data_IF_854463450188
#
_entry.id   IF_854463450188
#
_cell.length_a   1.000
_cell.length_b   1.000
_cell.length_c   1.000
_cell.angle_alpha   90.00
_cell.angle_beta   90.00
_cell.angle_gamma   90.00
#
_symmetry.space_group_name_H-M   'P 1'
#
loop_
_entity.id
_entity.type
_entity.pdbx_description
1 polymer ?
#
# COMPACT_ATOMS: atom_id res chain seq x y z
N UNK A 1 -14.50 -7.88 9.47
CA UNK A 1 -13.58 -6.95 9.44
C UNK A 1 -14.55 -6.00 8.23
N UNK A 2 -13.81 -4.64 8.59
CA UNK A 2 -14.49 -3.57 7.77
C UNK A 2 -13.61 -3.31 7.21
N UNK A 3 -14.53 -2.11 5.75
CA UNK A 3 -13.34 -1.72 4.64
C UNK A 3 -13.76 -0.30 5.16
N UNK A 4 -12.36 -0.09 4.76
CA UNK A 4 -12.60 1.60 4.99
C UNK A 4 -11.87 2.36 3.88
N UNK A 5 -12.74 3.22 3.23
CA UNK A 5 -11.97 4.15 1.99
C UNK A 5 -11.90 5.78 2.51
N UNK A 6 -10.75 6.17 2.55
CA UNK A 6 -10.43 7.76 2.76
C UNK A 6 -9.61 8.27 1.94
N UNK A 7 -10.46 9.45 1.42
CA UNK A 7 -9.71 10.22 0.43
C UNK A 7 -9.61 11.77 0.58
N UNK A 8 -8.33 12.49 0.65
CA UNK A 8 -8.52 14.03 0.14
C UNK A 8 -8.80 14.06 -1.14
N UNK A 9 -9.97 14.19 -1.06
CA UNK A 9 -10.66 14.36 -2.67
C UNK A 9 -10.52 16.26 -2.72
N UNK A 10 -9.09 16.49 -3.96
CA UNK A 10 -8.38 17.64 -4.66
C UNK A 10 -7.85 18.81 -3.83
N UNK A 11 -7.51 18.61 -2.54
CA UNK A 11 -6.67 19.65 -1.56
C UNK A 11 -5.20 19.89 -1.68
N UNK A 12 -4.73 18.71 -2.16
CA UNK A 12 -3.55 18.60 -2.44
C UNK A 12 -2.57 18.46 -3.94
N UNK A 13 -3.01 19.87 -4.32
CA UNK A 13 -1.88 20.04 -5.45
C UNK A 13 -2.52 21.35 -6.56
N UNK A 14 -4.24 21.25 -6.44
CA UNK A 14 -4.56 22.72 -7.11
C UNK A 14 -3.91 24.10 -6.94
N UNK A 15 -3.99 24.20 -5.45
CA UNK A 15 -3.34 25.52 -5.18
C UNK A 15 -1.98 25.90 -5.57
N UNK A 16 -0.72 24.64 -6.26
CA UNK A 16 0.08 25.00 -6.65
C UNK A 16 0.15 25.08 -8.00
N UNK A 17 -0.95 26.08 -8.72
CA UNK A 17 -1.41 26.10 -10.03
C UNK A 17 -0.91 27.13 -10.34
N UNK A 18 0.85 27.44 -10.36
CA UNK A 18 1.43 28.19 -11.28
C UNK A 18 2.90 27.91 -11.49
N UNK A 19 2.80 27.36 -12.70
CA UNK A 19 4.01 27.15 -13.64
C UNK A 19 5.51 26.60 -13.58
N UNK A 20 5.26 25.75 -11.74
CA UNK A 20 6.66 24.80 -12.14
C UNK A 20 6.66 23.23 -11.70
N UNK A 21 6.15 22.52 -12.79
CA UNK A 21 5.97 21.11 -13.06
C UNK A 21 7.05 20.04 -11.99
N UNK A 22 7.81 20.55 -11.13
CA UNK A 22 8.90 19.76 -10.97
C UNK A 22 8.73 18.83 -9.32
N UNK A 23 7.90 20.45 -8.60
CA UNK A 23 8.33 19.75 -7.01
C UNK A 23 7.02 19.27 -7.03
N UNK A 24 5.85 18.76 -7.64
CA UNK A 24 4.74 18.26 -7.30
C UNK A 24 4.20 17.23 -6.76
N UNK A 25 5.10 15.92 -6.39
CA UNK A 25 5.14 15.00 -5.78
C UNK A 25 6.33 13.93 -5.03
N UNK A 26 5.98 15.19 -3.65
CA UNK A 26 6.78 14.25 -2.41
C UNK A 26 5.92 13.13 -2.14
N UNK A 27 6.33 12.28 -2.62
CA UNK A 27 5.53 10.61 -2.33
C UNK A 27 5.84 10.56 -0.65
N UNK A 28 7.15 11.33 0.04
CA UNK A 28 7.00 10.85 1.40
C UNK A 28 5.49 10.98 2.01
N UNK A 29 4.85 12.21 1.64
CA UNK A 29 3.38 12.70 1.98
C UNK A 29 2.73 10.90 1.95
N UNK A 30 2.59 10.62 1.41
CA UNK A 30 2.24 9.06 0.99
C UNK A 30 2.14 8.24 2.21
N UNK A 31 3.12 8.08 3.04
CA UNK A 31 3.56 7.73 4.59
C UNK A 31 3.14 8.02 5.07
N UNK A 32 3.18 9.32 5.49
CA UNK A 32 1.95 10.09 6.17
C UNK A 32 0.78 9.69 6.08
N UNK A 33 0.27 10.17 4.99
CA UNK A 33 -1.06 9.77 5.06
C UNK A 33 -1.52 8.53 5.36
N UNK A 34 -0.57 7.52 5.46
CA UNK A 34 -1.06 6.10 5.61
C UNK A 34 -0.81 6.08 7.35
N UNK A 35 -0.20 7.08 7.86
CA UNK A 35 0.39 6.65 9.24
C UNK A 35 -0.93 7.53 9.74
N UNK A 36 -0.99 8.83 9.44
CA UNK A 36 -2.24 9.66 9.85
C UNK A 36 -3.62 8.63 9.72
N UNK A 37 -3.79 7.86 9.14
CA UNK A 37 -5.30 7.41 8.85
C UNK A 37 -4.85 6.16 10.01
N UNK A 38 -3.69 5.41 9.92
CA UNK A 38 -3.99 4.85 11.43
C UNK A 38 -3.58 5.10 12.50
N UNK A 39 -3.53 6.16 12.96
CA UNK A 39 -3.73 7.01 13.83
C UNK A 39 -5.06 7.27 14.37
N UNK A 40 -5.96 7.69 13.20
CA UNK A 40 -7.12 7.77 13.92
C UNK A 40 -8.00 6.84 13.69
N UNK A 41 -7.61 5.47 13.03
CA UNK A 41 -8.23 4.48 12.90
C UNK A 41 -8.08 3.83 14.39
N UNK A 42 -6.39 3.53 14.46
CA UNK A 42 -6.35 3.14 15.90
C UNK A 42 -6.75 3.94 17.21
N UNK A 43 -6.78 5.26 17.17
CA UNK A 43 -7.88 6.08 18.56
C UNK A 43 -9.15 5.56 18.73
N UNK A 44 -9.66 5.46 17.71
CA UNK A 44 -11.33 5.22 17.30
C UNK A 44 -11.68 3.53 18.01
N UNK A 45 -10.81 2.53 17.37
CA UNK A 45 -10.81 1.73 17.69
C UNK A 45 -10.13 1.31 19.34
N UNK A 46 -9.44 1.92 19.71
CA UNK A 46 -8.93 1.93 21.01
C UNK A 46 -9.88 2.40 22.09
N UNK A 47 -10.42 4.00 21.40
CA UNK A 47 -11.58 4.40 22.59
C UNK A 47 -12.94 3.41 22.51
N UNK A 48 -13.44 3.05 21.35
CA UNK A 48 -14.35 2.02 21.19
C UNK A 48 -14.28 0.31 21.88
N UNK A 49 -13.20 -0.35 22.01
CA UNK A 49 -13.02 -1.24 22.69
C UNK A 49 -13.22 -1.07 24.35
N UNK A 50 -12.25 0.10 24.30
CA UNK A 50 -11.97 0.47 25.95
C UNK A 50 -11.25 -0.73 26.84
N UNK A 51 -10.22 -1.63 26.60
CA UNK A 51 -9.47 -1.87 27.27
C UNK A 51 -7.83 -1.73 27.17
N UNK A 52 -7.33 -1.63 28.42
CA UNK A 52 -5.83 -1.80 28.83
C UNK A 52 -5.29 -2.55 27.78
N UNK A 53 -4.39 -2.17 27.28
CA UNK A 53 -3.17 -3.15 26.27
C UNK A 53 -3.81 -3.35 25.41
N UNK A 54 -4.89 -3.24 24.04
CA UNK A 54 -5.76 -3.27 23.25
C UNK A 54 -4.80 -2.81 22.07
N UNK A 55 -4.93 -3.80 21.05
CA UNK A 55 -4.16 -3.10 19.95
C UNK A 55 -4.93 -3.52 19.05
N UNK A 56 -5.65 -2.57 18.12
CA UNK A 56 -6.11 -2.84 16.81
C UNK A 56 -5.02 -3.09 16.03
N UNK A 57 -6.24 -4.09 14.89
CA UNK A 57 -5.46 -4.06 13.62
C UNK A 57 -6.07 -3.71 12.16
N UNK A 58 -4.50 -3.08 10.99
CA UNK A 58 -5.38 -3.02 9.05
C UNK A 58 -4.35 -3.30 8.73
N UNK A 59 -4.77 -3.21 7.24
CA UNK A 59 -3.99 -3.09 6.24
C UNK A 59 -4.42 -2.13 5.21
N UNK A 60 -3.22 -1.36 4.92
CA UNK A 60 -3.79 -0.02 4.56
C UNK A 60 -2.67 -0.22 2.90
N UNK A 61 -3.66 0.23 2.25
CA UNK A 61 -3.11 0.08 0.43
C UNK A 61 -3.25 1.47 -0.20
N UNK A 62 -2.51 2.20 -0.53
CA UNK A 62 -2.13 3.44 -1.14
C UNK A 62 -2.58 3.34 -2.40
N UNK A 63 -3.29 4.40 -3.11
CA UNK A 63 -3.57 4.62 -4.83
C UNK A 63 -3.28 6.09 -5.33
N UNK A 64 -2.65 6.48 -5.95
CA UNK A 64 -2.39 7.66 -6.14
C UNK A 64 -2.80 8.28 -7.62
N UNK A 65 -4.06 7.15 -8.11
CA UNK A 65 -4.62 7.21 -9.42
C UNK A 65 -6.16 7.62 -9.05
N UNK A 66 -6.77 9.02 -9.95
CA UNK A 66 -8.28 8.92 -9.63
C UNK A 66 -8.61 7.97 -11.20
N UNK A 67 -9.61 8.02 -11.60
CA UNK A 67 -10.33 7.32 -12.34
C UNK A 67 -10.00 8.22 -13.68
N UNK A 68 -9.90 9.29 -14.25
CA UNK A 68 -9.13 10.02 -15.00
C UNK A 68 -7.67 9.91 -15.21
N UNK A 69 -7.12 8.88 -14.12
CA UNK A 69 -5.32 9.15 -13.93
C UNK A 69 -4.81 10.36 -13.55
N UNK A 70 -5.88 11.34 -13.08
CA UNK A 70 -5.04 12.29 -12.05
C UNK A 70 -4.55 11.84 -10.74
N UNK A 71 -3.46 12.75 -10.41
CA UNK A 71 -2.89 12.09 -9.46
C UNK A 71 -3.61 12.75 -8.35
N UNK A 72 -4.88 11.57 -7.53
CA UNK A 72 -5.11 11.62 -6.60
C UNK A 72 -4.93 10.86 -5.36
N UNK A 73 -4.23 10.95 -4.54
CA UNK A 73 -3.66 10.07 -3.45
C UNK A 73 -5.12 9.74 -2.50
N UNK A 74 -5.34 8.43 -2.78
CA UNK A 74 -6.63 7.52 -1.04
C UNK A 74 -5.76 6.47 -0.61
N UNK A 75 -6.36 6.15 0.17
CA UNK A 75 -6.08 4.78 0.91
C UNK A 75 -7.52 3.79 0.78
N UNK A 76 -7.14 2.93 0.84
CA UNK A 76 -7.88 1.80 0.68
C UNK A 76 -7.73 0.85 2.20
N UNK A 77 -8.25 1.02 3.61
CA UNK A 77 -8.12 0.23 4.59
C UNK A 77 -8.95 -1.36 5.33
N UNK A 78 -8.60 -2.15 5.28
CA UNK A 78 -9.11 -3.36 5.60
C UNK A 78 -8.48 -3.58 7.03
N UNK A 79 -10.06 -3.05 7.95
CA UNK A 79 -9.25 -3.15 9.44
C UNK A 79 -10.16 -4.33 10.16
N UNK A 80 -9.49 -4.63 11.44
CA UNK A 80 -10.03 -5.49 12.54
C UNK A 80 -11.03 -4.82 12.31
N UNK A 81 -12.48 -5.33 13.10
CA UNK A 81 -13.50 -4.92 13.44
C UNK A 81 -13.38 -4.46 15.21
N UNK A 82 -12.34 -4.02 15.94
CA UNK A 82 -11.95 -4.22 17.04
C UNK A 82 -10.62 -4.11 17.33
N UNK A 83 -10.25 -4.68 18.42
CA UNK A 83 -8.70 -5.08 18.95
C UNK A 83 -8.56 -6.24 19.42
N UNK A 84 -6.89 -6.94 19.15
CA UNK A 84 -6.73 -7.61 20.18
C UNK A 84 -5.91 -7.51 21.53
N UNK A 85 -6.50 -8.48 22.53
CA UNK A 85 -5.61 -7.97 24.25
C UNK A 85 -4.67 -8.90 23.76
N UNK A 86 -3.45 -8.61 25.04
CA UNK A 86 -2.17 -9.15 25.58
C UNK A 86 -1.98 -11.04 25.57
N UNK A 87 -3.11 -11.70 25.38
CA UNK A 87 -3.74 -13.04 25.85
C UNK A 87 -4.06 -13.48 24.37
N UNK A 88 -4.12 -12.42 22.97
CA UNK A 88 -4.24 -13.16 21.71
C UNK A 88 -6.16 -12.72 21.62
N UNK A 89 -6.57 -12.94 22.71
CA UNK A 89 -8.13 -12.66 22.61
C UNK A 89 -8.69 -11.44 21.94
N UNK A 90 -9.46 -11.59 20.29
CA UNK A 90 -10.14 -10.62 20.15
C UNK A 90 -11.76 -9.88 20.70
N UNK A 91 -11.40 -8.62 21.14
CA UNK A 91 -12.23 -7.63 21.50
C UNK A 91 -13.16 -7.33 20.07
N UNK A 92 -14.49 -7.14 20.21
CA UNK A 92 -15.33 -6.78 18.71
C UNK A 92 -15.77 -5.00 19.17
N UNK A 93 -15.80 -4.28 18.40
CA UNK A 93 -16.27 -2.96 18.74
C UNK A 93 -17.60 -2.98 18.40
N UNK A 94 -18.45 -2.91 19.66
CA UNK A 94 -19.71 -2.55 19.57
C UNK A 94 -20.30 -1.60 18.66
N UNK A 95 -19.91 -1.02 18.56
CA UNK A 95 -19.97 0.09 17.09
C UNK A 95 -19.84 -0.24 15.71
N UNK A 96 -20.33 0.07 14.61
CA UNK A 96 -19.72 0.20 13.43
C UNK A 96 -18.93 1.52 12.89
N UNK A 97 -17.81 1.40 12.05
CA UNK A 97 -17.47 3.18 11.59
C UNK A 97 -18.02 3.51 11.35
N UNK A 98 -18.12 5.10 11.90
CA UNK A 98 -18.57 6.49 12.29
C UNK A 98 -17.48 7.40 10.76
N UNK A 99 -17.63 7.08 9.44
CA UNK A 99 -17.14 8.31 8.92
C UNK A 99 -17.35 9.79 9.20
N UNK A 100 -18.64 9.72 10.06
CA UNK A 100 -19.14 11.41 10.46
C UNK A 100 -18.00 12.01 12.22
N UNK A 101 -17.17 10.67 12.72
CA UNK A 101 -16.26 10.86 13.39
C UNK A 101 -14.79 11.41 12.95
N UNK A 102 -14.70 10.17 11.87
CA UNK A 102 -13.70 9.86 11.20
C UNK A 102 -12.89 11.07 10.42
N UNK A 103 -14.01 11.62 9.31
CA UNK A 103 -13.06 12.17 8.19
C UNK A 103 -13.03 13.74 8.99
N UNK A 104 -13.54 13.85 9.88
CA UNK A 104 -13.07 15.42 11.05
C UNK A 104 -11.65 15.12 11.07
N UNK A 105 -11.87 14.63 12.21
CA UNK A 105 -10.52 13.70 12.79
C UNK A 105 -9.23 13.62 11.60
N UNK A 106 -9.51 12.83 10.59
CA UNK A 106 -8.64 12.71 9.44
C UNK A 106 -7.93 14.00 8.66
N UNK A 107 -8.92 14.65 8.78
CA UNK A 107 -8.88 15.95 7.78
C UNK A 107 -8.08 17.30 8.76
N UNK A 108 -8.31 17.14 10.12
CA UNK A 108 -7.50 17.63 10.95
C UNK A 108 -6.21 17.46 11.13
N UNK A 109 -5.89 16.43 10.90
CA UNK A 109 -4.29 15.44 11.27
C UNK A 109 -3.85 15.99 9.98
N UNK A 110 -4.29 16.14 8.73
CA UNK A 110 -3.21 16.02 7.71
C UNK A 110 -3.33 17.44 7.61
N UNK A 111 -4.12 18.25 7.57
CA UNK A 111 -3.83 19.84 7.91
C UNK A 111 -3.12 20.11 8.65
N UNK A 112 -2.73 19.63 9.84
CA UNK A 112 -2.19 20.14 10.60
C UNK A 112 -0.17 19.54 10.32
N UNK A 113 -0.29 17.97 9.57
CA UNK A 113 0.66 17.60 9.11
C UNK A 113 1.40 18.28 8.22
N UNK A 114 0.80 19.03 6.69
CA UNK A 114 1.18 19.54 6.37
C UNK A 114 1.37 21.08 6.49
N UNK A 115 0.74 21.80 7.80
CA UNK A 115 0.82 22.80 8.55
C UNK A 115 2.77 22.96 8.93
N UNK A 116 2.52 21.69 10.05
CA UNK A 116 4.23 21.39 10.68
C UNK A 116 5.08 21.59 9.76
N UNK A 117 4.73 21.06 8.10
CA UNK A 117 5.95 20.72 7.12
C UNK A 117 6.10 21.84 6.14
N UNK A 118 5.42 23.26 6.37
CA UNK A 118 5.62 24.35 6.16
C UNK A 118 4.81 24.46 4.60
N UNK A 119 4.34 23.50 4.38
CA UNK A 119 3.49 22.89 2.83
C UNK A 119 2.42 23.97 3.13
N UNK A 120 1.45 24.28 3.54
CA UNK A 120 0.73 25.10 4.05
C UNK A 120 0.54 26.57 4.70
N UNK A 121 0.06 27.86 4.31
CA UNK A 121 -0.03 28.64 5.66
C UNK A 121 -1.54 28.19 6.93
N UNK A 122 -1.77 28.82 7.32
CA UNK A 122 -2.87 29.04 8.73
C UNK A 122 -4.57 29.83 7.83
N UNK A 123 -4.01 30.95 6.93
CA UNK A 123 -5.45 30.81 6.23
C UNK A 123 -5.88 30.11 4.85
N UNK A 124 -4.74 28.92 4.66
CA UNK A 124 -5.43 28.14 3.74
C UNK A 124 -5.74 27.09 4.61
N UNK A 125 -5.78 26.76 5.69
CA UNK A 125 -6.34 25.80 6.46
C UNK A 125 -8.07 26.59 6.98
N UNK A 126 -7.73 27.68 7.44
CA UNK A 126 -9.24 28.59 7.73
C UNK A 126 -9.73 28.27 5.75
N UNK A 127 -9.69 28.58 5.31
CA UNK A 127 -10.35 28.79 3.73
C UNK A 127 -10.93 27.18 3.62
N UNK A 128 -10.33 26.13 4.02
CA UNK A 128 -10.51 24.52 3.50
C UNK A 128 -11.42 24.19 4.56
N UNK A 129 -11.14 24.55 5.40
CA UNK A 129 -12.41 24.69 6.75
C UNK A 129 -13.81 25.48 6.30
N UNK A 130 -13.72 26.48 5.83
CA UNK A 130 -14.86 27.42 5.55
C UNK A 130 -15.94 26.74 4.64
N UNK A 131 -15.20 25.48 3.64
CA UNK A 131 -16.05 25.39 2.29
C UNK A 131 -16.75 23.86 2.83
N UNK A 132 -18.24 24.36 2.06
CA UNK A 132 -19.30 23.37 2.35
C UNK A 132 -18.87 21.65 2.13
N UNK A 133 -18.09 21.61 1.13
CA UNK A 133 -17.27 20.38 0.94
C UNK A 133 -15.35 20.89 1.12
N UNK A 134 -14.64 20.02 1.83
CA UNK A 134 -13.54 20.78 2.35
C UNK A 134 -12.40 19.81 1.94
N UNK A 135 -13.37 18.89 0.65
CA UNK A 135 -12.16 18.25 -0.43
C UNK A 135 -11.64 16.72 0.70
N UNK A 136 -11.89 16.44 1.94
CA UNK A 136 -11.85 15.45 2.08
C UNK A 136 -12.96 14.45 2.23
N UNK A 137 -12.95 13.29 2.22
CA UNK A 137 -14.23 12.08 2.75
C UNK A 137 -13.34 10.71 2.89
N UNK A 138 -14.36 10.58 3.55
CA UNK A 138 -13.82 9.14 4.02
C UNK A 138 -15.53 8.22 4.06
N UNK A 139 -15.47 7.39 3.79
CA UNK A 139 -16.34 5.93 3.09
C UNK A 139 -16.33 5.01 4.23
N UNK A 140 -16.92 4.14 5.40
CA UNK A 140 -17.45 3.38 5.82
C UNK A 140 -18.31 2.08 4.99
N UNK A 141 -17.36 0.96 4.60
CA UNK A 141 -18.21 0.26 4.03
C UNK A 141 -18.94 -0.93 5.49
N UNK A 142 -19.82 -1.46 5.10
CA UNK A 142 -20.25 -2.82 5.92
C UNK A 142 -19.79 -3.64 6.45
N UNK A 143 -19.97 -4.52 7.84
CA UNK A 143 -18.78 -5.55 8.17
C UNK A 143 -19.32 -6.30 7.58
N UNK A 144 -17.64 -7.07 6.68
CA UNK A 144 -17.49 -8.17 6.14
C UNK A 144 -17.51 -9.74 7.03
N UNK A 145 -18.46 -10.42 7.54
CA UNK A 145 -18.00 -11.55 7.49
C UNK A 145 -17.75 -12.81 7.72
N UNK A 146 -16.45 -14.16 8.13
CA UNK A 146 -16.11 -14.96 7.92
C UNK A 146 -17.16 -15.78 6.78
N UNK A 147 -16.60 -16.18 5.29
CA UNK A 147 -17.22 -17.11 4.70
C UNK A 147 -17.84 -15.97 3.60
N UNK A 148 -17.69 -15.01 3.46
CA UNK A 148 -18.43 -14.12 2.48
C UNK A 148 -17.39 -13.62 1.28
N UNK A 149 -17.33 -14.92 0.51
CA UNK A 149 -16.35 -14.33 -0.58
C UNK A 149 -16.73 -13.68 -1.34
N UNK A 150 -17.99 -12.83 -1.54
CA UNK A 150 -17.81 -11.97 -2.69
C UNK A 150 -17.90 -10.72 -2.44
N UNK A 151 -18.03 -10.32 -0.77
CA UNK A 151 -17.56 -8.70 -0.39
C UNK A 151 -15.86 -9.47 -0.13
N UNK A 152 -14.50 -10.46 0.35
CA UNK A 152 -13.80 -9.83 0.33
C UNK A 152 -13.23 -9.90 -1.70
N UNK A 153 -14.15 -10.55 -2.64
CA UNK A 153 -13.40 -10.17 -3.90
C UNK A 153 -13.45 -9.00 -4.24
N UNK A 154 -14.71 -8.51 -3.70
CA UNK A 154 -14.63 -6.77 -3.66
C UNK A 154 -13.87 -5.88 -3.74
N UNK A 155 -13.40 -6.44 -2.08
CA UNK A 155 -12.52 -5.77 -1.65
C UNK A 155 -11.02 -6.13 -2.15
N UNK A 156 -10.77 -7.50 -2.70
CA UNK A 156 -9.27 -7.38 -3.34
C UNK A 156 -9.48 -6.42 -4.48
N UNK A 157 -10.63 -6.63 -5.59
CA UNK A 157 -10.24 -6.15 -6.54
C UNK A 157 -10.31 -4.17 -5.99
N UNK A 158 -10.46 -3.47 -5.24
CA UNK A 158 -10.26 -2.29 -4.60
C UNK A 158 -8.81 -2.37 -3.97
N UNK A 159 -7.94 -3.34 -3.54
CA UNK A 159 -6.74 -3.27 -3.38
C UNK A 159 -5.65 -3.52 -4.18
N UNK A 160 -5.96 -4.56 -5.03
CA UNK A 160 -5.08 -4.96 -6.06
C UNK A 160 -4.87 -3.77 -7.32
N UNK A 161 -5.70 -2.99 -6.98
CA UNK A 161 -5.46 -2.11 -8.61
C UNK A 161 -5.33 -1.72 -9.60
N UNK A 162 -4.87 -2.14 -10.62
CA UNK A 162 -3.84 -1.12 -11.54
C UNK A 162 -4.11 0.24 -12.08
N UNK A 163 -3.08 1.58 -11.95
CA UNK A 163 -3.28 2.66 -12.19
C UNK A 163 -4.21 3.02 -12.84
N UNK A 164 -4.49 1.94 -14.17
CA UNK A 164 -4.83 2.56 -15.83
C UNK A 164 -5.49 1.33 -15.62
N UNK A 165 -6.69 1.36 -17.35
CA UNK A 165 -7.23 0.19 -17.71
C UNK A 165 -7.31 0.14 -19.24
N UNK A 166 -6.59 -0.25 -19.40
CA UNK A 166 -6.30 -0.79 -20.92
C UNK A 166 -7.83 -0.75 -22.01
N UNK A 167 -8.47 -1.23 -21.84
CA UNK A 167 -9.73 -1.42 -22.28
C UNK A 167 -10.57 -0.13 -22.05
N UNK A 168 -10.03 1.23 -21.26
CA UNK A 168 -10.48 2.74 -21.40
C UNK A 168 -9.49 3.00 -21.85
N UNK A 169 -8.49 2.82 -23.23
CA UNK A 169 -7.85 3.54 -23.81
C UNK A 169 -7.83 3.41 -25.68
N UNK A 170 -7.89 4.55 -25.97
CA UNK A 170 -7.76 4.11 -27.29
C UNK A 170 -6.42 4.68 -27.79
N UNK A 171 -5.69 5.04 -28.52
CA UNK A 171 -4.62 5.26 -29.10
C UNK A 171 -4.94 5.76 -30.13
N UNK A 172 -4.96 7.08 -30.96
CA UNK A 172 -5.14 7.58 -32.03
C UNK A 172 -3.80 7.55 -32.53
N UNK A 173 -2.90 6.32 -34.05
CA UNK A 173 -1.60 6.57 -34.08
C UNK A 173 -1.75 7.79 -35.06
N UNK A 174 -2.29 8.16 -36.29
CA UNK A 174 -1.91 9.27 -36.72
C UNK A 174 -1.84 10.82 -35.97
N UNK A 175 -2.32 10.80 -35.16
CA UNK A 175 -2.51 12.45 -34.21
C UNK A 175 -1.53 12.00 -32.79
N UNK A 176 -1.06 10.88 -32.96
CA UNK A 176 0.34 10.84 -31.50
C UNK A 176 -0.49 11.24 -30.18
N UNK A 177 -2.38 10.84 -30.16
CA UNK A 177 -3.25 11.09 -29.24
C UNK A 177 -3.51 9.87 -28.59
N UNK A 178 -3.75 10.30 -27.14
CA UNK A 178 -4.42 9.11 -26.33
C UNK A 178 -5.72 9.78 -26.28
N UNK A 179 -6.74 8.97 -26.01
CA UNK A 179 -7.99 9.04 -25.66
C UNK A 179 -8.74 7.95 -24.24
N UNK A 180 -8.56 8.63 -23.28
CA UNK A 180 -8.72 8.01 -22.44
C UNK A 180 -10.30 8.04 -21.81
N UNK A 181 -10.95 7.23 -21.92
CA UNK A 181 -12.36 7.46 -21.43
C UNK A 181 -12.35 7.12 -19.88
N UNK A 182 -13.76 7.35 -18.93
CA UNK A 182 -13.81 7.27 -17.94
C UNK A 182 -14.62 5.72 -17.58
N UNK A 183 -14.81 5.38 -16.24
CA UNK A 183 -15.26 4.12 -15.89
C UNK A 183 -16.74 3.75 -16.52
N UNK A 184 -17.64 5.09 -16.58
CA UNK A 184 -19.12 4.91 -17.25
C UNK A 184 -19.07 5.40 -18.45
N UNK A 185 -17.81 5.71 -19.20
CA UNK A 185 -17.64 6.20 -20.79
C UNK A 185 -18.42 7.10 -20.83
N UNK A 186 -19.05 7.77 -20.11
CA UNK A 186 -19.56 9.29 -20.01
C UNK A 186 -18.68 10.10 -19.92
N UNK A 187 -17.17 10.08 -19.50
CA UNK A 187 -16.31 11.38 -19.69
C UNK A 187 -15.36 10.59 -20.57
N UNK A 188 -14.23 11.86 -21.47
CA UNK A 188 -12.73 11.09 -22.25
C UNK A 188 -12.33 12.57 -21.78
N UNK A 189 -10.86 12.12 -22.14
CA UNK A 189 -10.23 13.14 -21.80
C UNK A 189 -8.72 12.60 -23.05
N UNK A 190 -8.43 13.73 -23.88
CA UNK A 190 -7.56 13.61 -24.86
C UNK A 190 -6.11 14.19 -24.24
N UNK A 191 -5.02 13.37 -24.48
CA UNK A 191 -3.81 13.46 -23.96
C UNK A 191 -2.93 13.17 -25.17
N UNK A 192 -1.78 14.37 -25.83
CA UNK A 192 -0.80 13.69 -26.31
C UNK A 192 0.45 12.99 -25.73
N UNK A 193 0.56 11.72 -26.63
CA UNK A 193 0.99 10.24 -26.19
C UNK A 193 2.16 10.71 -25.69
N UNK A 194 3.02 11.53 -25.73
CA UNK A 194 4.45 12.29 -24.78
C UNK A 194 3.96 12.32 -23.53
N UNK A 195 2.79 13.50 -23.60
CA UNK A 195 2.04 13.69 -21.99
C UNK A 195 1.49 12.66 -20.97
N UNK A 196 0.96 11.66 -21.86
CA UNK A 196 0.38 10.63 -21.71
C UNK A 196 1.14 9.48 -20.61
N UNK A 197 2.57 9.20 -21.08
CA UNK A 197 3.48 8.62 -20.68
C UNK A 197 4.15 9.10 -19.34
N UNK A 198 4.09 10.26 -19.01
CA UNK A 198 4.60 10.53 -17.39
C UNK A 198 3.38 10.80 -16.60
N UNK A 199 2.06 11.25 -17.12
CA UNK A 199 1.22 10.60 -16.37
C UNK A 199 0.81 9.44 -15.84
N UNK A 200 0.93 8.03 -16.90
CA UNK A 200 0.95 7.15 -15.91
C UNK A 200 2.47 7.07 -15.09
N UNK A 201 3.55 7.25 -15.24
CA UNK A 201 4.92 7.21 -14.72
C UNK A 201 4.84 7.65 -13.25
N UNK A 202 3.91 8.29 -13.21
CA UNK A 202 3.74 9.36 -12.04
C UNK A 202 3.21 8.21 -10.39
N UNK A 203 2.45 7.25 -11.34
CA UNK A 203 1.69 6.48 -10.19
C UNK A 203 2.65 5.06 -9.86
N UNK A 204 3.90 4.64 -11.01
CA UNK A 204 4.63 4.17 -10.28
C UNK A 204 5.37 4.14 -9.06
N UNK A 205 5.47 3.05 -8.27
CA UNK A 205 6.24 3.27 -7.06
C UNK A 205 7.47 3.28 -7.20
N UNK A 206 8.29 4.73 -5.94
CA UNK A 206 9.86 4.38 -6.34
C UNK A 206 10.27 3.17 -5.55
N UNK A 207 11.48 2.74 -5.77
CA UNK A 207 12.16 1.70 -5.34
C UNK A 207 12.09 1.20 -3.72
N UNK A 208 11.80 0.31 -3.77
CA UNK A 208 11.53 -0.46 -1.98
C UNK A 208 10.45 0.59 -1.30
N UNK A 209 9.23 0.75 -2.02
CA UNK A 209 8.01 1.89 -1.78
C UNK A 209 6.97 1.02 -1.33
N UNK A 210 6.45 0.75 -0.20
CA UNK A 210 5.58 0.03 0.23
C UNK A 210 4.41 0.56 0.13
N UNK A 211 3.59 0.02 -0.85
CA UNK A 211 2.49 0.67 -0.93
C UNK A 211 0.68 -0.18 -0.04
N UNK A 212 1.41 -1.42 0.38
CA UNK A 212 0.68 -1.72 1.57
C UNK A 212 1.37 -2.10 2.55
N UNK A 213 0.51 -1.49 3.34
CA UNK A 213 1.01 -1.40 4.65
C UNK A 213 0.36 -2.10 5.92
N UNK A 214 0.98 -3.32 6.47
CA UNK A 214 0.34 -3.81 8.01
C UNK A 214 0.66 -3.11 9.43
N UNK A 215 -0.22 -2.76 9.57
CA UNK A 215 -0.23 -2.09 11.50
C UNK A 215 -0.95 -2.52 12.09
N UNK A 216 -0.58 -2.06 13.58
CA UNK A 216 -1.29 -2.44 14.68
C UNK A 216 -1.12 -4.18 14.85
N UNK A 217 -1.81 -4.82 15.27
CA UNK A 217 -2.02 -6.60 15.93
C UNK A 217 -1.30 -6.70 14.38
N UNK A 218 -1.21 -6.86 13.11
CA UNK A 218 -0.88 -6.92 12.06
C UNK A 218 0.11 -7.11 11.63
N UNK A 219 0.89 -6.09 12.03
CA UNK A 219 2.39 -5.78 11.70
C UNK A 219 3.34 -6.58 12.13
N UNK A 220 4.83 -6.59 11.20
CA UNK A 220 5.95 -7.54 10.91
C UNK A 220 6.49 -7.54 12.63
N UNK A 221 6.54 -6.24 13.04
CA UNK A 221 6.97 -6.16 14.71
C UNK A 221 6.21 -7.10 15.90
N UNK A 222 4.94 -6.44 15.21
CA UNK A 222 3.91 -7.41 17.08
C UNK A 222 4.00 -8.42 16.40
N UNK A 223 3.37 -9.32 15.08
CA UNK A 223 3.91 -10.69 14.68
C UNK A 223 5.42 -10.93 15.25
N UNK A 224 6.25 -10.62 14.90
CA UNK A 224 7.89 -10.85 15.54
C UNK A 224 7.37 -11.12 17.01
N UNK A 225 7.22 -9.69 17.67
CA UNK A 225 7.43 -9.99 18.80
C UNK A 225 6.14 -11.14 19.49
N UNK A 226 5.05 -11.36 19.40
CA UNK A 226 4.44 -12.78 19.44
C UNK A 226 4.81 -13.66 19.30
N UNK A 227 5.81 -14.20 18.09
CA UNK A 227 6.49 -14.99 17.74
C UNK A 227 7.70 -15.61 18.78
N UNK A 228 8.32 -14.46 19.21
CA UNK A 228 9.67 -14.56 19.93
C UNK A 228 8.62 -14.89 21.67
N UNK A 229 7.69 -14.37 22.10
CA UNK A 229 6.99 -14.86 23.25
C UNK A 229 5.98 -16.00 23.31
N UNK A 230 6.31 -17.14 22.32
CA UNK A 230 5.86 -18.37 22.26
C UNK A 230 4.63 -18.25 21.90
N UNK A 231 3.81 -17.25 21.34
CA UNK A 231 2.24 -17.00 21.44
C UNK A 231 2.20 -17.95 19.56
N UNK A 232 2.03 -18.74 19.71
CA UNK A 232 1.20 -19.12 18.05
C UNK A 232 0.08 -18.25 17.56
N UNK A 233 0.22 -18.01 16.42
CA UNK A 233 -0.25 -17.38 15.63
C UNK A 233 -2.03 -18.26 15.92
N UNK A 234 -3.17 -17.42 16.42
CA UNK A 234 -4.59 -18.51 16.89
C UNK A 234 -4.37 -18.54 15.64
N UNK A 235 -5.00 -20.04 14.87
CA UNK A 235 -5.72 -20.40 14.00
C UNK A 235 -6.67 -19.89 13.40
N UNK A 236 -6.95 -18.29 13.25
CA UNK A 236 -7.77 -17.36 12.64
C UNK A 236 -7.23 -17.02 11.19
N UNK A 237 -6.40 -17.94 11.00
CA UNK A 237 -5.85 -17.54 9.35
C UNK A 237 -6.20 -18.81 8.95
N UNK A 238 -7.38 -18.53 7.87
CA UNK A 238 -8.26 -19.29 6.67
C UNK A 238 -6.77 -19.82 6.35
N UNK A 239 -6.11 -20.96 6.87
CA UNK A 239 -5.19 -22.18 5.93
C UNK A 239 -6.08 -22.40 4.70
N UNK A 240 -5.52 -21.48 3.72
CA UNK A 240 -6.04 -22.84 2.25
C UNK A 240 -4.90 -23.60 2.55
N UNK A 241 -5.47 -24.52 2.34
CA UNK A 241 -5.29 -26.00 2.77
C UNK A 241 -4.60 -26.79 1.41
N UNK A 242 -4.75 -25.64 0.45
CA UNK A 242 -3.75 -25.67 -0.68
C UNK A 242 -2.31 -25.18 -0.93
N UNK A 243 -1.79 -24.56 0.31
CA UNK A 243 -0.45 -23.88 0.14
C UNK A 243 0.53 -24.31 1.24
N UNK A 244 -0.13 -25.17 2.51
CA UNK A 244 0.85 -25.44 3.68
C UNK A 244 1.83 -26.50 2.89
N UNK A 245 1.81 -27.63 1.57
CA UNK A 245 2.33 -28.54 1.52
C UNK A 245 2.82 -27.74 -0.08
N UNK A 246 3.14 -26.56 -0.67
CA UNK A 246 2.71 -26.03 -1.86
C UNK A 246 3.57 -25.02 -2.07
N UNK A 247 4.33 -24.86 -0.62
CA UNK A 247 5.71 -23.72 -0.23
C UNK A 247 6.70 -23.85 -1.19
N UNK A 248 7.09 -25.28 -1.43
CA UNK A 248 8.23 -25.81 -2.24
C UNK A 248 8.70 -25.53 -3.53
N UNK A 249 7.37 -25.05 -4.19
CA UNK A 249 7.18 -24.39 -5.46
C UNK A 249 6.50 -23.16 -5.69
N UNK A 250 6.72 -22.18 -5.05
CA UNK A 250 5.95 -20.91 -5.17
C UNK A 250 7.32 -20.16 -6.40
N UNK A 251 8.41 -20.34 -6.30
CA UNK A 251 9.29 -19.72 -7.71
C UNK A 251 8.28 -20.04 -8.77
N UNK A 252 8.63 -21.44 -9.40
CA UNK A 252 8.10 -21.78 -10.44
C UNK A 252 6.73 -21.61 -10.24
N UNK A 253 5.82 -21.71 -9.80
CA UNK A 253 4.59 -21.19 -9.70
C UNK A 253 4.41 -19.55 -10.21
N UNK A 254 5.31 -18.80 -9.75
CA UNK A 254 5.48 -17.18 -9.84
C UNK A 254 5.67 -17.30 -11.82
N UNK A 255 6.98 -18.00 -12.27
CA UNK A 255 7.57 -17.84 -13.31
C UNK A 255 6.53 -18.34 -14.30
N UNK A 256 5.91 -19.32 -14.18
CA UNK A 256 4.77 -19.69 -14.77
C UNK A 256 3.69 -18.96 -14.71
N UNK A 257 3.23 -17.92 -14.02
CA UNK A 257 2.36 -16.95 -13.95
C UNK A 257 2.81 -15.74 -15.02
N UNK A 258 4.73 -15.15 -14.76
CA UNK A 258 4.88 -14.43 -15.35
C UNK A 258 5.06 -14.41 -16.86
N UNK A 259 5.73 -15.93 -16.90
CA UNK A 259 6.45 -16.17 -17.89
C UNK A 259 5.64 -17.24 -18.98
N UNK A 260 4.56 -17.46 -18.56
CA UNK A 260 3.30 -18.91 -18.93
C UNK A 260 4.23 -20.44 -19.27
N UNK A 261 5.73 -20.41 -18.90
CA UNK A 261 6.34 -21.34 -18.47
C UNK A 261 6.23 -22.04 -17.81
N UNK A 262 6.02 -23.46 -17.49
CA UNK A 262 6.02 -24.06 -16.02
C UNK A 262 7.87 -24.99 -16.17
N UNK A 263 8.89 -24.36 -15.40
CA UNK A 263 10.25 -25.06 -15.13
C UNK A 263 10.80 -26.04 -15.19
N UNK A 264 9.36 -26.77 -14.60
CA UNK A 264 9.48 -27.90 -13.80
C UNK A 264 8.85 -28.92 -15.03
N UNK A 265 8.46 -28.36 -16.52
CA UNK A 265 8.36 -29.23 -17.29
C UNK A 265 9.47 -29.38 -18.28
N UNK A 266 10.08 -30.18 -18.91
CA UNK A 266 11.01 -30.18 -19.97
C UNK A 266 10.13 -30.30 -21.12
N UNK A 267 11.18 -28.78 -21.68
CA UNK A 267 10.59 -28.38 -23.12
C UNK A 267 10.51 -29.24 -24.57
N UNK A 268 11.47 -30.33 -24.42
CA UNK A 268 11.84 -31.31 -25.18
C UNK A 268 11.00 -32.69 -25.08
N UNK A 269 10.43 -33.23 -24.21
CA UNK A 269 9.73 -34.25 -23.62
C UNK A 269 8.58 -34.35 -23.09
N UNK A 270 8.20 -33.09 -22.10
CA UNK A 270 6.74 -32.88 -21.88
C UNK A 270 7.17 -33.44 -20.26
N UNK A 271 7.46 -34.21 -19.51
CA UNK A 271 8.14 -35.15 -18.52
C UNK A 271 8.17 -34.17 -17.19
N UNK A 272 7.91 -34.66 -16.07
CA UNK A 272 7.89 -33.63 -14.75
C UNK A 272 9.59 -33.49 -14.74
N UNK A 273 10.35 -32.42 -14.56
CA UNK A 273 11.70 -32.13 -13.73
C UNK A 273 11.56 -32.03 -12.42
N UNK A 274 12.68 -32.59 -11.52
CA UNK A 274 13.34 -32.14 -10.38
C UNK A 274 14.57 -31.69 -10.20
N UNK A 275 14.10 -30.96 -9.52
CA UNK A 275 15.53 -29.89 -8.84
C UNK A 275 16.50 -30.78 -7.93
N UNK A 276 18.00 -30.54 -8.68
CA UNK A 276 18.88 -31.65 -8.21
C UNK A 276 19.96 -30.87 -7.39
N UNK A 277 20.06 -29.31 -7.62
CA UNK A 277 20.82 -28.27 -6.79
C UNK A 277 20.80 -27.04 -6.84
N UNK A 278 20.76 -26.12 -6.25
CA UNK A 278 20.60 -24.71 -6.03
C UNK A 278 22.28 -24.44 -6.37
N UNK A 279 22.33 -23.63 -7.35
CA UNK A 279 24.23 -23.36 -7.56
C UNK A 279 24.04 -21.54 -7.33
N UNK A 280 24.63 -20.92 -6.62
CA UNK A 280 24.95 -19.67 -6.20
C UNK A 280 26.05 -18.99 -6.37
N UNK A 281 26.96 -20.29 -6.96
CA UNK A 281 28.67 -19.55 -7.09
C UNK A 281 28.69 -19.24 -8.85
N UNK A 282 28.56 -17.58 -8.83
CA UNK A 282 28.59 -17.26 -9.73
C UNK A 282 29.76 -17.51 -11.33
N UNK A 283 31.05 -18.30 -10.29
CA UNK A 283 32.12 -18.99 -11.32
C UNK A 283 31.78 -20.09 -11.96
N UNK A 284 30.76 -21.05 -10.84
CA UNK A 284 30.54 -22.21 -11.30
C UNK A 284 28.82 -21.89 -12.51
N UNK A 285 27.97 -21.15 -11.68
CA UNK A 285 27.36 -20.92 -13.00
C UNK A 285 27.55 -20.37 -14.45
N UNK A 286 28.69 -19.62 -14.16
CA UNK A 286 28.96 -18.83 -15.75
C UNK A 286 29.89 -20.17 -16.64
N UNK A 287 30.38 -21.16 -15.74
CA UNK A 287 30.66 -22.29 -16.84
C UNK A 287 29.56 -23.22 -17.02
N UNK A 288 28.83 -23.45 -16.69
CA UNK A 288 27.69 -24.07 -16.93
C UNK A 288 26.67 -23.10 -18.30
N UNK A 289 26.59 -22.03 -17.87
CA UNK A 289 26.03 -21.23 -19.10
C UNK A 289 27.01 -21.20 -20.52
N UNK A 290 28.19 -21.19 -20.29
CA UNK A 290 29.17 -21.29 -20.91
C UNK A 290 29.36 -22.51 -22.22
N UNK A 291 28.83 -23.74 -21.18
CA UNK A 291 28.53 -25.15 -21.40
C UNK A 291 27.28 -25.53 -22.44
N UNK A 292 26.41 -24.26 -21.70
CA UNK A 292 25.02 -24.46 -22.64
C UNK A 292 25.54 -23.56 -24.32
N UNK A 293 25.75 -23.16 -24.27
CA UNK A 293 26.11 -22.15 -25.37
C UNK A 293 24.62 -20.84 -25.30
N UNK A 294 24.37 -20.44 -23.51
CA UNK A 294 23.84 -20.03 -23.78
C UNK A 294 24.53 -17.95 -23.51
N UNK A 295 25.03 -17.75 -24.48
CA UNK A 295 25.78 -16.16 -24.23
C UNK A 295 24.50 -14.96 -24.32
N UNK A 296 25.58 -14.23 -23.24
CA UNK A 296 25.12 -12.97 -22.49
C UNK A 296 24.02 -12.89 -21.82
N UNK A 297 24.94 -12.74 -20.31
CA UNK A 297 24.58 -11.13 -19.39
C UNK A 297 25.73 -10.43 -19.94
N UNK A 298 25.37 -9.53 -20.70
CA UNK A 298 26.06 -8.72 -20.48
C UNK A 298 25.70 -7.80 -19.32
N UNK A 299 26.88 -7.81 -18.43
CA UNK A 299 26.44 -6.69 -17.54
C UNK A 299 25.74 -5.39 -18.12
N UNK A 300 24.96 -4.93 -17.92
CA UNK A 300 24.55 -3.58 -17.60
C UNK A 300 24.96 -3.38 -16.68
N UNK A 301 25.71 -2.06 -17.12
CA UNK A 301 26.10 -1.08 -15.91
C UNK A 301 25.44 -1.29 -15.09
N UNK A 302 25.54 -1.45 -13.54
CA UNK A 302 24.78 -1.40 -12.33
C UNK A 302 24.01 0.39 -12.53
N UNK A 303 22.76 0.24 -12.49
CA UNK A 303 22.32 1.67 -12.40
C UNK A 303 23.16 2.50 -11.41
N UNK A 304 23.43 4.07 -11.84
CA UNK A 304 24.18 4.57 -10.97
C UNK A 304 24.22 4.82 -9.99
N UNK A 305 24.96 4.84 -8.77
CA UNK A 305 25.28 4.41 -7.50
C UNK A 305 24.60 5.59 -7.22
N UNK A 306 22.87 5.40 -6.93
CA UNK A 306 21.89 6.93 -6.38
C UNK A 306 22.62 7.58 -5.08
N UNK A 307 22.58 9.37 -5.44
CA UNK A 307 24.00 9.63 -4.05
C UNK A 307 23.21 8.83 -3.19
N UNK A 308 23.64 8.63 -2.13
CA UNK A 308 23.76 8.23 -0.56
C UNK A 308 22.77 9.75 -0.41
N UNK A 309 21.86 10.01 -0.20
CA UNK A 309 20.89 10.86 0.38
C UNK A 309 21.15 10.11 2.35
N UNK A 310 22.13 10.72 3.19
CA UNK A 310 22.32 10.01 4.11
C UNK A 310 20.89 10.33 4.69
N UNK A 311 19.94 9.19 4.85
CA UNK A 311 18.84 9.26 5.78
C UNK A 311 19.37 8.86 7.51
N UNK A 312 19.76 10.66 7.64
CA UNK A 312 20.48 10.16 8.50
C UNK A 312 18.95 9.50 9.87
N UNK A 313 18.68 8.81 9.82
CA UNK A 313 16.99 8.59 10.79
C UNK A 313 16.98 6.98 10.98
N UNK A 314 17.58 6.33 11.11
CA UNK A 314 18.19 4.59 11.31
C UNK A 314 18.19 4.75 12.81
N UNK A 315 18.01 5.82 13.67
CA UNK A 315 17.90 5.79 14.90
C UNK A 315 17.11 5.54 15.84
N UNK A 316 15.98 4.58 15.33
CA UNK A 316 15.10 4.17 16.31
C UNK A 316 15.65 2.52 17.09
N UNK A 317 16.46 3.01 17.56
CA UNK A 317 16.78 2.00 18.86
C UNK A 317 17.81 3.04 20.05
N UNK A 318 17.58 3.45 20.33
CA UNK A 318 18.16 4.64 21.68
C UNK A 318 16.54 5.67 22.38
N UNK A 319 16.50 4.54 23.36
CA UNK A 319 16.10 5.41 25.01
C UNK A 319 15.46 6.94 24.69
N UNK A 320 13.71 6.43 24.71
CA UNK A 320 13.45 7.40 25.89
C UNK A 320 12.62 6.57 26.77
N UNK A 321 13.10 6.05 27.94
CA UNK A 321 12.98 5.09 29.57
C UNK A 321 12.67 6.23 30.45
N UNK A 322 11.67 7.32 30.25
CA UNK A 322 10.45 7.82 30.91
C UNK A 322 10.60 7.60 32.58
N UNK A 323 11.54 7.61 33.33
CA UNK A 323 11.25 7.16 34.75
C UNK A 323 10.52 8.40 35.20
N UNK A 324 9.25 7.30 36.14
CA UNK A 324 7.89 8.11 35.88
C UNK A 324 8.68 8.36 37.90
N UNK A 325 9.17 9.03 38.57
CA UNK A 325 9.08 9.23 39.78
C UNK A 325 7.99 9.89 40.18
N UNK A 326 6.79 9.58 40.60
CA UNK A 326 5.76 10.09 41.26
C UNK A 326 6.47 10.02 42.74
N UNK A 327 6.93 10.87 43.41
CA UNK A 327 6.82 11.91 44.76
C UNK A 327 6.60 13.24 44.87
N UNK A 328 5.72 12.92 45.71
CA UNK A 328 5.06 14.32 46.44
C UNK A 328 4.89 16.14 45.94
N UNK A 329 3.82 15.78 46.01
CA UNK A 329 2.46 16.58 46.85
C UNK A 329 1.04 16.36 46.34
#
# INVERSE_FOLDING_TARGET
>A
MQFLYAKPQGFCLKILSSDELIGLFDRALLKELARIAWEVLSAYYKNAVNKEGAVPAAICSIQTFGDMLWYNPHLHILCADGAFGDSGIFYAAAADLDATILEPLFRHKILSMLKRRKLIGKRIIELVSSWRHSGFNVYCGERIYPGDGQSMENISRYIIRASFSTERLNYLSEDLKVIYKSKTGNDSKEFDAVDFTPSICSHIPEKSEQMVRYTGYYSNVCRGKRRKQGMTESDYVIENEECSKSCNKSWARLIKKIYEVDPLVCSKCGGSMRIIAFIEDYKIVKKFLDYLGIDEFKRDRPPPKALAVIDSFDDYAQNDYIDSDYSNF
#
